data_IF_823558473734
#
_entry.id   IF_823558473734
#
_cell.length_a   1.000
_cell.length_b   1.000
_cell.length_c   1.000
_cell.angle_alpha   90.00
_cell.angle_beta   90.00
_cell.angle_gamma   90.00
#
_symmetry.space_group_name_H-M   'P 1'
#
loop_
_entity.id
_entity.type
_entity.pdbx_description
1 polymer ?
#
# COMPACT_ATOMS: atom_id res chain seq x y z
N UNK A 1 14.29 18.32 -8.32
CA UNK A 1 13.04 17.12 -8.48
C UNK A 1 12.08 17.21 -7.79
N UNK A 2 10.77 17.12 -8.03
CA UNK A 2 9.25 16.70 -7.40
C UNK A 2 9.73 15.29 -6.77
N UNK A 3 8.52 15.29 -5.58
CA UNK A 3 8.15 13.94 -5.08
C UNK A 3 6.88 13.15 -6.12
N UNK A 4 7.04 12.21 -6.65
CA UNK A 4 6.17 11.73 -6.88
C UNK A 4 5.10 11.34 -6.10
N UNK A 5 3.93 11.01 -6.49
CA UNK A 5 2.85 10.46 -6.36
C UNK A 5 3.02 8.57 -6.69
N UNK A 6 3.00 7.60 -5.27
CA UNK A 6 3.19 6.32 -5.77
C UNK A 6 2.10 5.50 -5.36
N UNK A 7 1.52 4.54 -6.52
CA UNK A 7 0.18 3.56 -6.01
C UNK A 7 1.48 1.97 -5.81
N UNK A 8 1.53 1.37 -5.18
CA UNK A 8 1.81 0.14 -4.75
C UNK A 8 1.02 -0.72 -4.73
N UNK A 9 0.35 -1.82 -5.68
CA UNK A 9 -0.56 -2.84 -5.88
C UNK A 9 0.63 -4.30 -5.01
N UNK A 10 0.01 -4.85 -4.14
CA UNK A 10 1.07 -6.24 -3.51
C UNK A 10 2.09 -5.31 -2.39
N UNK A 11 1.44 -4.03 -1.68
CA UNK A 11 2.13 -3.95 -0.61
C UNK A 11 2.68 -4.53 0.46
N UNK A 12 1.74 -5.80 0.47
CA UNK A 12 2.19 -6.10 1.85
C UNK A 12 2.80 -7.73 1.85
N UNK A 13 3.13 -8.08 0.11
CA UNK A 13 3.89 -8.87 -0.11
C UNK A 13 5.64 -8.58 0.57
N UNK A 14 6.12 -10.03 -0.01
CA UNK A 14 7.73 -10.17 -0.06
C UNK A 14 8.50 -8.92 -0.24
N UNK A 15 8.36 -8.78 -1.53
CA UNK A 15 9.17 -7.64 -2.20
C UNK A 15 8.43 -6.50 -2.11
N UNK A 16 7.01 -6.06 -2.34
CA UNK A 16 6.03 -5.03 -2.03
C UNK A 16 6.24 -4.26 -0.65
N UNK A 17 6.44 -5.07 0.10
CA UNK A 17 6.49 -4.44 1.41
C UNK A 17 8.24 -3.67 1.53
N UNK A 18 8.80 -4.09 1.14
CA UNK A 18 10.41 -2.96 0.83
C UNK A 18 10.75 -2.20 -0.54
N UNK A 19 9.57 -2.02 -1.09
CA UNK A 19 9.25 -1.14 -2.25
C UNK A 19 8.21 0.01 -1.74
N UNK A 20 7.26 -0.13 -0.72
CA UNK A 20 6.83 0.61 0.14
C UNK A 20 7.35 1.74 1.00
N UNK A 21 8.55 0.89 1.95
CA UNK A 21 9.45 1.62 2.92
C UNK A 21 10.14 2.41 1.91
N UNK A 22 11.01 2.18 1.23
CA UNK A 22 11.83 3.13 0.23
C UNK A 22 11.01 4.08 -0.55
N UNK A 23 9.60 3.84 -0.94
CA UNK A 23 8.99 4.82 -1.03
C UNK A 23 8.70 6.38 -0.47
N UNK A 24 8.39 5.45 0.79
CA UNK A 24 8.04 6.62 2.08
C UNK A 24 9.53 7.30 2.47
N UNK A 25 10.99 6.36 2.41
CA UNK A 25 12.09 7.21 2.77
C UNK A 25 12.10 8.55 1.72
N UNK A 26 12.24 7.70 0.65
CA UNK A 26 12.32 8.74 -0.27
C UNK A 26 11.00 9.92 -0.37
N UNK A 27 10.36 9.99 0.36
CA UNK A 27 9.88 11.15 0.37
C UNK A 27 8.51 10.83 0.04
N UNK A 28 8.08 10.21 -1.41
CA UNK A 28 7.15 9.84 -1.84
C UNK A 28 5.56 10.05 -1.62
N UNK A 29 4.65 10.62 -1.82
CA UNK A 29 3.09 10.49 -1.21
C UNK A 29 2.62 9.17 -2.00
N UNK A 30 3.24 8.17 -1.07
CA UNK A 30 2.83 6.53 -1.13
C UNK A 30 1.30 6.13 -0.69
N UNK A 31 0.54 5.84 -1.50
CA UNK A 31 -0.34 4.88 -1.54
C UNK A 31 0.18 3.14 -1.66
N UNK A 32 -0.93 2.51 -0.99
CA UNK A 32 -0.48 0.94 -0.53
C UNK A 32 -2.34 0.32 -0.82
N UNK A 33 -2.69 -0.28 -1.77
CA UNK A 33 -3.73 -1.20 -1.66
C UNK A 33 -3.83 -1.96 -1.04
N UNK A 34 -4.98 -2.07 -0.15
CA UNK A 34 -5.62 -3.15 0.26
C UNK A 34 -6.24 -3.67 -0.22
N UNK A 35 -6.30 -5.42 -0.40
CA UNK A 35 -7.72 -5.87 -0.90
C UNK A 35 -9.16 -5.94 0.63
N UNK A 36 -10.28 -5.51 0.07
CA UNK A 36 -11.38 -6.32 1.30
C UNK A 36 -11.18 -7.20 1.66
N UNK A 37 -11.10 -8.31 1.46
CA UNK A 37 -10.88 -9.56 2.00
C UNK A 37 -9.82 -9.93 3.07
N UNK A 38 -8.70 -8.85 3.23
CA UNK A 38 -7.57 -8.67 3.46
C UNK A 38 -7.58 -8.81 5.27
N UNK A 39 -8.76 -8.17 5.99
CA UNK A 39 -9.10 -8.81 7.46
C UNK A 39 -8.93 -10.37 8.20
N UNK A 40 -8.62 -11.16 7.23
CA UNK A 40 -8.31 -13.00 7.63
C UNK A 40 -7.28 -12.76 7.88
N UNK A 41 -6.42 -11.97 7.51
CA UNK A 41 -4.61 -12.48 7.52
C UNK A 41 -3.98 -11.07 8.09
N UNK A 42 -3.75 -11.45 9.74
CA UNK A 42 -3.47 -10.73 10.70
C UNK A 42 -2.33 -9.51 10.65
N UNK A 43 -1.49 -10.49 10.01
CA UNK A 43 0.09 -10.59 9.57
C UNK A 43 -0.26 -9.27 8.83
N UNK A 44 -0.80 -9.77 7.36
CA UNK A 44 -0.43 -8.46 6.34
C UNK A 44 -1.40 -7.43 6.53
N UNK A 45 -2.55 -7.17 7.83
CA UNK A 45 -3.18 -6.39 8.21
C UNK A 45 -2.15 -5.27 9.72
N UNK A 46 -1.43 -5.84 10.00
CA UNK A 46 -0.53 -5.16 11.00
C UNK A 46 0.51 -4.60 10.06
N UNK A 47 1.23 -5.05 9.03
CA UNK A 47 2.18 -4.33 7.99
C UNK A 47 1.10 -3.15 7.45
N UNK A 48 -0.01 -3.63 7.22
CA UNK A 48 -0.32 -2.42 6.01
C UNK A 48 -0.75 -1.06 7.47
N UNK A 49 -1.14 -1.16 8.65
CA UNK A 49 -1.10 -0.19 9.79
C UNK A 49 0.25 0.08 9.95
N UNK A 50 1.16 -0.90 9.93
CA UNK A 50 2.71 0.11 10.04
C UNK A 50 3.13 0.94 8.95
N UNK A 51 2.41 0.41 7.63
CA UNK A 51 2.50 1.49 6.46
C UNK A 51 1.70 3.05 6.89
N UNK A 52 0.68 2.84 7.55
CA UNK A 52 -0.31 3.86 7.67
C UNK A 52 0.67 5.08 8.78
N UNK A 53 1.18 4.08 9.56
CA UNK A 53 1.97 4.94 10.87
C UNK A 53 2.58 5.83 10.14
N UNK A 54 3.20 5.34 9.64
CA UNK A 54 4.64 5.80 8.42
C UNK A 54 4.39 6.53 7.45
N UNK A 55 3.02 6.71 7.50
CA UNK A 55 2.49 7.88 6.22
C UNK A 55 2.27 7.67 5.10
N UNK A 56 2.14 6.29 4.96
CA UNK A 56 1.59 5.78 3.85
C UNK A 56 -0.57 5.75 3.76
N UNK A 57 -0.62 6.42 2.89
CA UNK A 57 -2.07 6.70 2.26
C UNK A 57 -2.78 4.91 2.04
N UNK A 58 -3.52 4.49 2.66
CA UNK A 58 -4.28 2.96 1.96
C UNK A 58 -5.44 3.14 1.27
N UNK A 59 -5.55 2.28 0.40
CA UNK A 59 -6.93 2.71 -0.10
C UNK A 59 -7.12 1.53 -0.80
N UNK A 60 -8.21 1.17 -0.20
CA UNK A 60 -9.65 -0.20 -0.49
C UNK A 60 -9.78 -0.46 -2.11
N UNK A 61 -9.03 -1.13 -2.89
CA UNK A 61 -9.35 -1.87 -4.29
C UNK A 61 -8.97 -2.82 -4.59
N UNK A 62 -9.39 -3.60 -5.22
CA UNK A 62 -9.45 -4.66 -6.13
C UNK A 62 -9.55 -4.56 -7.76
N UNK A 63 -8.48 -5.66 -8.14
CA UNK A 63 -8.21 -6.40 -9.65
C UNK A 63 -9.19 -7.00 -10.06
N UNK A 64 -10.51 -7.99 -9.21
CA UNK A 64 -11.34 -8.12 -9.38
C UNK A 64 -12.50 -6.85 -9.56
N UNK A 65 -12.10 -6.11 -9.07
CA UNK A 65 -13.07 -4.94 -9.42
C UNK A 65 -13.10 -3.92 -10.28
N UNK A 66 -13.42 -3.48 -11.24
CA UNK A 66 -12.54 -2.28 -12.10
C UNK A 66 -12.85 -1.29 -11.52
N UNK A 67 -14.40 -0.88 -11.11
CA UNK A 67 -14.66 0.52 -10.29
C UNK A 67 -13.72 0.90 -9.47
N UNK A 68 -13.12 0.04 -8.31
CA UNK A 68 -12.19 0.76 -7.69
C UNK A 68 -10.90 0.99 -8.36
N UNK A 69 -10.81 0.64 -9.20
CA UNK A 69 -9.20 0.92 -9.82
C UNK A 69 -9.60 2.45 -10.53
N UNK A 70 -10.40 2.64 -11.53
CA UNK A 70 -10.54 3.79 -12.51
C UNK A 70 -11.97 4.66 -12.47
#
# INVERSE_FOLDING_TARGET
MGKSKVLVVGGTGYIGRRIVKASLEQGHETYVIQRPELGLQIEKLQRLLSFKKQGAHIVEASFSDHKSLV
#
